data_IF_886865563755
#
_entry.id   IF_886865563755
#
_cell.length_a   1.000
_cell.length_b   1.000
_cell.length_c   1.000
_cell.angle_alpha   90.00
_cell.angle_beta   90.00
_cell.angle_gamma   90.00
#
_symmetry.space_group_name_H-M   'P 1'
#
loop_
_entity.id
_entity.type
_entity.pdbx_description
1 polymer ?
#
# COMPACT_ATOMS: atom_id res chain seq x y z
N UNK A 1 30.97 -2.73 7.96
CA UNK A 1 30.18 -2.67 6.50
C UNK A 1 31.34 -3.19 5.58
N UNK A 2 31.18 -4.02 4.77
CA UNK A 2 32.05 -4.35 3.56
C UNK A 2 31.77 -3.53 2.36
N UNK A 3 32.94 -2.71 2.15
CA UNK A 3 32.41 -2.09 0.63
C UNK A 3 33.58 -3.46 -0.48
N UNK A 4 32.32 -4.00 -1.06
CA UNK A 4 33.00 -4.46 -2.42
C UNK A 4 33.18 -3.18 -3.78
N UNK A 5 34.46 -3.56 -3.95
CA UNK A 5 34.74 -2.71 -5.22
C UNK A 5 34.64 -3.16 -6.41
N UNK A 6 33.93 -2.94 -7.54
CA UNK A 6 33.53 -3.56 -8.52
C UNK A 6 33.80 -2.53 -9.70
N UNK A 7 35.02 -3.72 -10.59
CA UNK A 7 35.42 -2.83 -11.82
C UNK A 7 34.44 -2.61 -13.05
N UNK A 8 34.00 -1.56 -13.23
CA UNK A 8 32.83 -1.92 -14.49
C UNK A 8 33.45 -2.16 -16.21
N UNK A 9 34.53 -2.37 -16.07
CA UNK A 9 35.32 -3.62 -17.18
C UNK A 9 35.33 -4.72 -17.37
N UNK A 10 35.21 -5.40 -16.35
CA UNK A 10 35.62 -7.08 -16.03
C UNK A 10 34.11 -7.66 -15.36
N UNK A 11 33.24 -6.78 -14.87
CA UNK A 11 32.67 -7.14 -14.05
C UNK A 11 31.09 -6.76 -14.45
N UNK A 12 30.99 -6.44 -16.02
CA UNK A 12 29.85 -6.07 -16.46
C UNK A 12 28.33 -6.74 -16.56
N UNK A 13 28.28 -8.01 -17.03
CA UNK A 13 27.32 -9.20 -16.21
C UNK A 13 27.08 -9.26 -14.75
N UNK A 14 27.81 -9.01 -14.02
CA UNK A 14 27.34 -9.31 -12.75
C UNK A 14 26.59 -7.96 -12.28
N UNK A 15 27.39 -6.40 -12.87
CA UNK A 15 26.40 -5.06 -12.61
C UNK A 15 25.13 -5.20 -13.73
N UNK A 16 24.93 -5.57 -14.86
CA UNK A 16 24.10 -6.33 -15.32
C UNK A 16 23.13 -6.88 -14.60
N UNK A 17 22.94 -7.76 -13.51
CA UNK A 17 22.43 -8.95 -12.77
C UNK A 17 22.05 -8.16 -11.42
N UNK A 18 23.08 -7.02 -10.90
CA UNK A 18 22.25 -6.09 -10.07
C UNK A 18 21.71 -5.21 -9.79
N UNK A 19 21.94 -4.62 -11.59
CA UNK A 19 20.89 -3.62 -11.93
C UNK A 19 19.66 -4.23 -12.76
N UNK A 20 19.68 -5.46 -12.87
CA UNK A 20 18.56 -6.20 -13.30
C UNK A 20 17.23 -5.33 -12.63
N UNK A 21 16.46 -4.62 -12.67
CA UNK A 21 15.50 -4.24 -12.09
C UNK A 21 14.00 -5.52 -12.67
N UNK A 22 14.09 -6.45 -12.87
CA UNK A 22 13.28 -7.22 -13.32
C UNK A 22 12.22 -7.60 -12.77
N UNK A 23 10.99 -7.11 -12.98
CA UNK A 23 9.55 -7.17 -12.21
C UNK A 23 9.68 -8.51 -11.29
N UNK A 24 9.98 -8.63 -10.05
CA UNK A 24 9.48 -9.63 -9.53
C UNK A 24 8.07 -10.39 -10.00
N UNK A 25 8.02 -11.67 -10.55
CA UNK A 25 6.85 -11.96 -10.70
C UNK A 25 5.41 -12.43 -9.71
N UNK A 26 4.69 -11.06 -10.02
CA UNK A 26 3.79 -10.11 -9.15
C UNK A 26 2.20 -11.42 -9.17
N UNK A 27 2.56 -12.88 -9.85
CA UNK A 27 1.62 -13.61 -10.20
C UNK A 27 0.31 -13.62 -8.63
N UNK A 28 1.02 -13.78 -7.53
CA UNK A 28 0.31 -14.15 -6.69
C UNK A 28 -0.57 -13.26 -6.20
N UNK A 29 0.18 -11.79 -6.35
CA UNK A 29 -0.12 -10.26 -6.12
C UNK A 29 -1.72 -10.02 -7.33
N UNK A 30 -1.10 -10.35 -8.61
CA UNK A 30 -2.56 -9.64 -9.14
C UNK A 30 -3.41 -10.97 -9.30
N UNK A 31 -3.27 -12.06 -8.98
CA UNK A 31 -4.28 -12.78 -8.53
C UNK A 31 -5.21 -12.54 -7.46
N UNK A 32 -4.77 -11.79 -6.23
CA UNK A 32 -5.41 -11.48 -5.16
C UNK A 32 -6.36 -10.44 -5.38
N UNK A 33 -5.40 -9.45 -5.98
CA UNK A 33 -6.57 -7.87 -6.83
C UNK A 33 -7.05 -8.51 -7.09
N UNK A 34 -6.92 -9.23 -8.61
CA UNK A 34 -8.20 -9.49 -9.47
C UNK A 34 -9.38 -10.18 -9.06
N UNK A 35 -9.40 -10.83 -7.52
CA UNK A 35 -10.21 -11.07 -6.59
C UNK A 35 -11.07 -10.51 -5.77
N UNK A 36 -10.42 -9.05 -5.32
CA UNK A 36 -10.46 -8.24 -4.47
C UNK A 36 -11.70 -7.34 -5.66
N UNK A 37 -10.98 -6.96 -6.44
CA UNK A 37 -11.67 -6.27 -7.70
C UNK A 37 -13.16 -7.02 -7.92
N UNK A 38 -12.85 -7.89 -8.47
CA UNK A 38 -14.50 -9.20 -8.77
C UNK A 38 -15.14 -8.69 -7.54
N UNK A 39 -15.11 -9.30 -6.36
CA UNK A 39 -15.32 -9.04 -5.30
C UNK A 39 -16.11 -7.77 -4.59
N UNK A 40 -15.45 -6.75 -5.14
CA UNK A 40 -16.13 -5.10 -5.02
C UNK A 40 -17.19 -5.17 -6.10
N UNK A 41 -16.60 -5.10 -7.08
CA UNK A 41 -17.89 -5.65 -8.22
C UNK A 41 -19.10 -6.13 -8.14
N UNK A 42 -19.20 -7.25 -7.15
CA UNK A 42 -20.41 -8.08 -7.20
C UNK A 42 -21.19 -7.75 -5.62
N UNK A 43 -20.44 -7.36 -4.37
CA UNK A 43 -20.71 -7.86 -3.89
C UNK A 43 -20.81 -6.05 -2.74
N UNK A 44 -20.09 -5.51 -3.49
CA UNK A 44 -19.86 -3.50 -3.48
C UNK A 44 -19.75 -2.94 -1.74
N UNK A 45 -20.55 -2.55 -0.80
CA UNK A 45 -20.25 -2.40 -0.27
C UNK A 45 -20.01 -2.96 0.91
N UNK A 46 -20.43 -4.08 0.91
CA UNK A 46 -20.10 -5.71 1.89
C UNK A 46 -18.79 -6.50 1.99
N UNK A 47 -18.35 -6.17 0.77
CA UNK A 47 -17.32 -6.45 0.05
C UNK A 47 -15.72 -5.36 0.66
N UNK A 48 -16.31 -4.47 0.68
CA UNK A 48 -15.61 -2.91 1.56
C UNK A 48 -15.18 -3.45 2.67
N UNK A 49 -16.15 -3.56 3.47
CA UNK A 49 -16.66 -3.89 4.87
C UNK A 49 -15.94 -4.96 5.85
N UNK A 50 -15.92 -5.73 4.41
CA UNK A 50 -15.17 -7.29 4.40
C UNK A 50 -13.14 -7.20 4.55
N UNK A 51 -13.10 -6.51 3.78
CA UNK A 51 -11.55 -5.85 3.54
C UNK A 51 -10.88 -5.07 4.16
N UNK A 52 -11.56 -4.22 4.89
CA UNK A 52 -11.37 -3.11 5.84
C UNK A 52 -11.17 -3.87 7.06
N UNK A 53 -12.32 -4.82 7.52
CA UNK A 53 -11.95 -5.64 9.04
C UNK A 53 -11.06 -6.47 8.67
N UNK A 54 -10.63 -7.15 7.37
CA UNK A 54 -10.05 -8.24 7.11
C UNK A 54 -8.52 -7.54 7.48
N UNK A 55 -7.70 -6.47 6.89
CA UNK A 55 -6.46 -5.72 7.04
C UNK A 55 -6.18 -5.11 7.48
N UNK A 56 -7.52 -4.07 8.02
CA UNK A 56 -7.23 -3.09 9.28
C UNK A 56 -7.74 -3.39 10.42
N UNK A 57 -8.43 -4.52 10.49
CA UNK A 57 -8.98 -4.71 11.66
C UNK A 57 -10.34 -4.29 12.85
N UNK A 58 -10.81 -3.15 11.05
CA UNK A 58 -11.69 -2.48 12.44
C UNK A 58 -13.37 -3.14 11.54
N UNK A 59 -14.23 -3.01 12.29
CA UNK A 59 -16.01 -2.59 11.80
C UNK A 59 -16.11 -1.27 11.33
N UNK A 60 -16.48 -0.87 10.43
CA UNK A 60 -17.11 0.63 9.95
C UNK A 60 -18.42 0.47 10.30
N UNK A 61 -19.44 1.74 10.60
CA UNK A 61 -20.98 1.15 10.01
C UNK A 61 -20.79 2.34 9.14
N UNK A 62 -20.10 3.55 8.84
CA UNK A 62 -19.74 4.53 7.63
C UNK A 62 -19.14 4.30 7.33
N UNK A 63 -18.78 4.79 5.57
CA UNK A 63 -17.13 5.23 4.86
C UNK A 63 -17.06 5.72 4.98
N UNK A 64 -17.99 7.25 5.17
CA UNK A 64 -17.73 8.63 5.04
C UNK A 64 -17.47 9.46 6.83
N UNK A 65 -16.37 9.84 6.69
CA UNK A 65 -15.75 10.87 8.08
C UNK A 65 -17.18 11.61 8.18
N UNK A 66 -17.67 11.93 9.24
CA UNK A 66 -18.59 12.63 9.83
C UNK A 66 -18.02 14.38 9.90
N UNK A 67 -18.87 15.37 9.66
CA UNK A 67 -18.71 16.76 9.92
C UNK A 67 -17.74 16.57 11.47
N UNK A 68 -18.60 16.49 12.32
CA UNK A 68 -18.41 16.32 13.64
C UNK A 68 -17.08 15.78 13.87
N UNK A 69 -16.57 14.63 13.50
CA UNK A 69 -15.34 13.92 13.38
C UNK A 69 -13.88 15.20 13.03
N UNK A 70 -14.19 15.65 12.07
CA UNK A 70 -13.75 16.99 10.82
C UNK A 70 -13.29 17.51 12.04
N UNK A 71 -14.73 17.70 12.48
CA UNK A 71 -13.88 19.56 13.54
C UNK A 71 -13.41 19.10 14.79
N UNK A 72 -13.74 17.92 15.52
CA UNK A 72 -13.14 17.27 16.39
C UNK A 72 -11.63 17.15 16.05
N UNK A 73 -10.80 16.33 15.09
CA UNK A 73 -9.99 16.74 14.87
C UNK A 73 -8.90 18.00 14.59
N UNK A 74 -9.71 18.72 13.54
CA UNK A 74 -8.82 20.39 13.51
C UNK A 74 -8.87 20.80 14.83
N UNK A 75 -9.69 20.62 16.27
CA UNK A 75 -9.21 21.29 17.21
C UNK A 75 -8.67 20.60 17.98
N UNK A 76 -7.92 19.51 18.20
CA UNK A 76 -7.12 18.44 18.52
C UNK A 76 -5.56 19.04 17.95
N UNK A 77 -5.30 19.72 16.98
CA UNK A 77 -3.98 19.64 16.51
C UNK A 77 -3.52 20.49 17.02
N UNK A 78 -2.36 21.01 17.41
CA UNK A 78 -1.75 21.59 17.72
C UNK A 78 -1.27 23.00 17.09
N UNK A 79 -1.80 24.33 17.91
CA UNK A 79 -1.85 25.30 17.11
C UNK A 79 -0.33 25.85 16.17
N UNK A 80 1.22 25.21 16.28
CA UNK A 80 2.14 25.28 15.53
C UNK A 80 1.83 24.33 14.36
N UNK A 81 1.61 23.48 14.46
CA UNK A 81 1.31 22.81 13.05
C UNK A 81 -0.17 23.21 12.25
N UNK A 82 -0.62 24.07 12.77
CA UNK A 82 -1.87 24.64 11.59
C UNK A 82 -1.32 26.00 10.84
N UNK A 83 -0.30 26.78 11.71
CA UNK A 83 0.31 27.84 10.77
C UNK A 83 1.26 27.55 9.83
#
# INVERSE_FOLDING_TARGET
MRLKTFDAAKDQALIGEILDRNQLEFTEINQSVAHILSNVRCAKDQAVRKYTQEFDGVLLEDFLVSSDEIDEALNKIDPELKD
#
